data_IF_390757711634
#
_entry.id   IF_390757711634
#
_cell.length_a   1.000
_cell.length_b   1.000
_cell.length_c   1.000
_cell.angle_alpha   90.00
_cell.angle_beta   90.00
_cell.angle_gamma   90.00
#
_symmetry.space_group_name_H-M   'P 1'
#
loop_
_entity.id
_entity.type
_entity.pdbx_description
1 polymer ?
#
# COMPACT_ATOMS: atom_id res chain seq x y z
N UNK A 1 9.33 19.73 1.48
CA UNK A 1 9.39 18.96 0.77
C UNK A 1 9.59 18.48 0.49
N UNK A 2 9.31 17.63 0.65
CA UNK A 2 9.70 16.36 -0.05
C UNK A 2 8.50 15.95 0.23
N UNK A 3 7.73 15.37 -0.35
CA UNK A 3 6.46 14.48 -0.63
C UNK A 3 7.81 12.86 -0.76
N UNK A 4 8.32 13.35 -1.56
CA UNK A 4 9.58 12.30 -2.13
C UNK A 4 10.19 11.85 -0.97
N UNK A 5 11.20 12.17 -0.14
CA UNK A 5 11.50 11.91 0.93
C UNK A 5 10.41 11.62 1.93
N UNK A 6 9.44 11.83 2.23
CA UNK A 6 8.80 11.49 2.97
C UNK A 6 8.02 9.73 2.76
N UNK A 7 7.69 9.60 1.30
CA UNK A 7 7.59 8.48 0.53
C UNK A 7 8.57 7.45 0.80
N UNK A 8 9.95 7.38 0.53
CA UNK A 8 11.03 6.37 1.05
C UNK A 8 11.11 6.07 2.71
N UNK A 9 11.19 7.08 3.47
CA UNK A 9 11.18 6.99 4.32
C UNK A 9 10.04 5.99 5.47
N UNK A 10 9.14 5.94 4.82
CA UNK A 10 7.72 5.25 5.10
C UNK A 10 8.02 4.00 4.65
N UNK A 11 8.29 3.98 3.30
CA UNK A 11 8.48 2.74 2.69
C UNK A 11 8.99 1.73 3.11
N UNK A 12 10.68 2.12 3.88
CA UNK A 12 11.82 2.18 4.92
C UNK A 12 11.27 1.18 6.03
N UNK A 13 10.46 1.99 6.40
CA UNK A 13 10.05 1.59 7.98
C UNK A 13 9.01 0.78 7.46
N UNK A 14 8.45 0.80 7.13
CA UNK A 14 7.14 -0.57 6.73
C UNK A 14 8.13 -2.05 6.67
N UNK A 15 9.20 -1.68 5.43
CA UNK A 15 9.78 -2.91 5.46
C UNK A 15 10.17 -3.21 6.32
N UNK A 16 11.68 -2.56 7.52
CA UNK A 16 11.67 -2.81 8.84
C UNK A 16 10.59 -3.46 9.57
N UNK A 17 9.49 -2.78 9.51
CA UNK A 17 8.46 -3.59 10.19
C UNK A 17 7.96 -4.91 9.80
N UNK A 18 7.39 -5.18 8.51
CA UNK A 18 7.86 -6.74 8.08
C UNK A 18 8.73 -7.53 8.40
N UNK A 19 10.04 -6.96 8.09
CA UNK A 19 10.85 -7.93 8.33
C UNK A 19 11.20 -7.95 9.77
N UNK A 20 10.93 -7.43 10.33
CA UNK A 20 10.81 -8.12 11.94
C UNK A 20 9.75 -8.60 12.30
N UNK A 21 8.79 -8.85 11.81
CA UNK A 21 7.81 -9.40 12.03
C UNK A 21 7.92 -10.93 11.31
N UNK A 22 8.84 -10.99 11.03
CA UNK A 22 9.12 -12.89 10.40
C UNK A 22 8.75 -12.71 9.22
N UNK A 23 8.80 -11.30 8.20
CA UNK A 23 8.48 -11.77 6.49
C UNK A 23 9.65 -11.90 6.23
N UNK A 24 10.02 -12.23 4.56
CA UNK A 24 10.62 -11.68 3.81
C UNK A 24 10.39 -10.65 2.97
N UNK A 25 10.75 -9.84 2.44
CA UNK A 25 10.37 -8.83 1.94
C UNK A 25 11.38 -8.21 1.01
N UNK A 26 10.84 -8.02 -0.50
CA UNK A 26 11.07 -7.41 -1.56
C UNK A 26 10.93 -6.51 -1.86
N UNK A 27 11.62 -5.36 -2.24
CA UNK A 27 11.32 -4.11 -3.07
C UNK A 27 11.72 -3.92 -4.34
N UNK A 28 10.39 -3.72 -5.07
CA UNK A 28 10.28 -3.26 -6.30
C UNK A 28 11.24 -2.01 -6.82
N UNK A 29 12.30 -2.53 -7.30
CA UNK A 29 13.09 -1.32 -7.92
C UNK A 29 12.49 -0.32 -8.94
N UNK A 30 11.72 0.26 -8.28
CA UNK A 30 11.13 0.68 -9.68
C UNK A 30 11.26 1.63 -9.49
N UNK A 31 11.89 2.44 -10.26
CA UNK A 31 12.11 3.81 -10.15
C UNK A 31 11.29 4.04 -11.57
N UNK A 32 11.05 4.92 -11.77
CA UNK A 32 10.04 5.92 -13.18
C UNK A 32 9.35 5.09 -13.51
N UNK A 33 9.51 4.72 -14.78
CA UNK A 33 9.00 4.35 -15.69
C UNK A 33 8.05 3.38 -15.75
N UNK A 34 8.23 2.58 -14.85
CA UNK A 34 7.66 1.74 -14.94
C UNK A 34 7.15 1.25 -13.35
N UNK A 35 6.73 2.23 -12.97
CA UNK A 35 5.71 1.94 -11.81
C UNK A 35 4.91 1.54 -11.98
N UNK A 36 4.63 0.18 -12.90
CA UNK A 36 3.19 -0.45 -12.77
C UNK A 36 3.38 -1.21 -11.65
N UNK A 37 4.05 -2.28 -10.80
CA UNK A 37 3.86 -2.72 -9.84
C UNK A 37 4.17 -2.39 -8.99
N UNK A 38 3.66 -3.20 -7.64
CA UNK A 38 3.53 -2.26 -6.13
C UNK A 38 4.87 -1.93 -5.30
N UNK A 39 4.63 -1.32 -4.63
CA UNK A 39 6.34 -1.45 -4.29
C UNK A 39 7.21 -1.88 -3.64
N UNK A 40 6.46 -2.92 -2.23
CA UNK A 40 6.75 -4.21 -1.83
C UNK A 40 6.34 -5.18 -2.27
N UNK A 41 7.02 -6.35 -1.92
CA UNK A 41 5.94 -7.71 -1.80
C UNK A 41 6.58 -8.21 -0.30
N UNK A 42 5.47 -8.73 0.46
CA UNK A 42 6.03 -9.33 1.84
C UNK A 42 5.30 -11.04 1.94
N UNK A 43 6.10 -11.76 2.18
CA UNK A 43 6.22 -13.32 2.10
C UNK A 43 6.38 -13.99 3.41
N UNK A 44 5.32 -14.88 4.32
CA UNK A 44 5.60 -15.47 5.54
C UNK A 44 4.96 -16.87 5.10
N UNK A 45 5.40 -17.85 5.16
CA UNK A 45 5.23 -19.38 5.19
C UNK A 45 3.64 -19.32 4.81
N UNK A 46 3.68 -19.14 3.62
CA UNK A 46 2.89 -19.00 2.89
C UNK A 46 1.78 -18.22 2.30
N UNK A 47 1.91 -17.05 3.52
CA UNK A 47 0.97 -15.90 3.40
C UNK A 47 1.67 -14.70 2.10
N UNK A 48 1.13 -14.17 1.68
CA UNK A 48 1.68 -13.02 0.91
C UNK A 48 0.58 -12.11 0.46
N UNK A 49 1.45 -10.95 0.33
CA UNK A 49 0.56 -9.46 0.52
C UNK A 49 1.45 -8.51 -0.85
N UNK A 50 0.63 -7.91 -1.39
CA UNK A 50 1.89 -7.17 -2.27
C UNK A 50 1.12 -5.58 -2.02
N UNK A 51 2.18 -4.49 -1.59
CA UNK A 51 1.78 -3.30 -0.93
C UNK A 51 2.59 -2.10 -1.86
N UNK A 52 1.57 -1.11 -1.78
CA UNK A 52 1.56 -0.11 -2.33
C UNK A 52 1.76 1.27 -1.37
N UNK A 53 2.94 1.85 -1.20
CA UNK A 53 2.95 2.80 -0.24
C UNK A 53 2.28 4.05 -0.35
N UNK A 54 1.81 4.83 0.64
CA UNK A 54 1.24 5.86 0.97
C UNK A 54 1.66 6.57 1.87
N UNK A 55 2.30 7.53 2.28
CA UNK A 55 2.52 8.65 3.14
C UNK A 55 1.57 10.47 3.20
N UNK A 56 0.49 10.12 3.27
CA UNK A 56 -0.05 11.31 2.62
C UNK A 56 -1.06 11.82 4.09
N UNK A 57 -1.34 13.12 4.06
CA UNK A 57 -1.54 13.58 5.03
C UNK A 57 -2.69 14.72 4.89
N UNK A 58 -3.16 14.30 3.94
CA UNK A 58 -4.59 15.05 3.06
C UNK A 58 -5.59 14.21 3.88
N UNK A 59 -6.88 14.30 3.63
CA UNK A 59 -8.22 14.04 4.04
C UNK A 59 -8.49 12.13 3.27
N UNK A 60 -7.93 12.27 2.48
CA UNK A 60 -7.85 11.10 1.52
C UNK A 60 -6.80 10.72 0.55
N UNK A 61 -6.48 9.13 0.29
CA UNK A 61 -5.66 8.99 -0.90
C UNK A 61 -6.08 8.79 -1.66
N UNK A 62 -5.52 9.03 -3.32
CA UNK A 62 -6.17 8.77 -4.81
C UNK A 62 -4.70 8.23 -5.28
N UNK A 63 -5.35 7.02 -6.30
CA UNK A 63 -4.28 6.36 -6.89
C UNK A 63 -5.22 6.64 -8.57
N UNK A 64 -3.88 7.12 -9.46
CA UNK A 64 -4.38 7.15 -10.50
C UNK A 64 -5.51 6.26 -11.28
N UNK A 65 -5.91 6.14 -12.15
CA UNK A 65 -6.51 5.25 -12.63
C UNK A 65 -5.72 3.80 -13.26
N UNK A 66 -4.42 4.76 -14.33
CA UNK A 66 -3.40 3.98 -14.54
C UNK A 66 -2.97 2.64 -13.89
N UNK A 67 -2.69 3.83 -12.65
CA UNK A 67 -2.08 3.03 -11.17
C UNK A 67 -2.70 1.93 -11.09
N UNK A 68 -4.31 2.14 -10.59
CA UNK A 68 -5.26 1.13 -9.93
C UNK A 68 -5.68 0.32 -11.08
N UNK A 69 -5.62 0.50 -12.66
CA UNK A 69 -5.80 -1.04 -13.47
C UNK A 69 -4.35 -1.87 -13.41
N UNK A 70 -3.32 -1.05 -13.03
CA UNK A 70 -2.16 -1.99 -12.94
C UNK A 70 -1.84 -2.76 -11.62
N UNK A 71 -2.17 -2.38 -10.85
CA UNK A 71 -2.33 -3.09 -9.37
C UNK A 71 -3.41 -3.90 -9.80
N UNK A 72 -4.72 -3.89 -9.92
CA UNK A 72 -5.54 -5.18 -10.46
C UNK A 72 -4.82 -5.94 -11.22
N UNK A 73 -4.40 -5.82 -12.12
CA UNK A 73 -4.20 -6.69 -13.07
C UNK A 73 -3.11 -7.61 -12.33
N UNK A 74 -1.89 -6.46 -11.68
CA UNK A 74 -0.98 -7.47 -10.71
C UNK A 74 -1.37 -8.31 -9.75
N UNK A 75 -2.64 -8.05 -9.58
CA UNK A 75 -3.28 -9.15 -8.26
C UNK A 75 -3.99 -10.38 -8.99
N UNK A 76 -4.70 -10.40 -10.27
CA UNK A 76 -5.60 -10.48 -10.96
C UNK A 76 -4.28 -11.95 -11.09
N UNK A 77 -2.80 -11.59 -12.17
CA UNK A 77 -1.86 -12.54 -12.60
C UNK A 77 -1.16 -13.00 -11.44
N UNK A 78 -1.05 -12.76 -10.56
CA UNK A 78 -0.30 -13.48 -8.94
C UNK A 78 -1.41 -14.13 -8.45
N UNK A 79 -2.58 -13.93 -8.24
CA UNK A 79 -3.36 -14.66 -7.34
C UNK A 79 -2.60 -13.80 -5.95
N UNK A 80 -1.77 -13.18 -5.40
CA UNK A 80 -1.68 -12.34 -4.33
C UNK A 80 -2.51 -10.85 -3.93
N UNK A 81 -2.92 -10.83 -2.68
CA UNK A 81 -3.57 -9.81 -2.21
C UNK A 81 -2.63 -8.66 -2.35
N UNK A 82 -3.04 -7.42 -3.04
CA UNK A 82 -2.69 -6.11 -3.26
C UNK A 82 -3.43 -5.33 -2.66
N UNK A 83 -2.58 -4.63 -2.12
CA UNK A 83 -3.43 -3.63 -0.59
C UNK A 83 -2.62 -2.07 -0.88
N UNK A 84 -3.17 -0.90 -0.84
CA UNK A 84 -2.43 -0.02 -0.78
C UNK A 84 -2.26 -0.11 0.83
N UNK A 85 -1.00 0.62 1.32
CA UNK A 85 -0.40 0.80 3.05
C UNK A 85 -0.15 2.24 3.13
N UNK A 86 -1.17 2.72 4.14
CA UNK A 86 -1.66 3.82 3.89
C UNK A 86 -1.15 4.51 5.48
N UNK A 87 0.03 5.49 5.53
CA UNK A 87 0.89 5.71 6.93
C UNK A 87 0.05 6.92 7.17
N UNK A 88 -0.83 6.77 8.28
CA UNK A 88 -1.18 8.56 8.92
C UNK A 88 -0.73 9.35 9.92
N UNK A 89 -0.55 10.66 9.68
CA UNK A 89 0.05 10.58 10.88
C UNK A 89 -0.10 10.75 12.61
N UNK A 90 0.71 9.73 13.36
CA UNK A 90 -0.37 9.46 14.68
C UNK A 90 -0.85 8.22 14.94
N UNK A 91 -1.00 7.70 13.66
CA UNK A 91 -2.54 6.96 13.71
C UNK A 91 -1.66 5.40 13.62
N UNK A 92 -0.30 5.98 12.64
CA UNK A 92 0.16 4.53 11.62
C UNK A 92 -0.20 3.72 10.73
N UNK A 93 -0.66 2.71 10.43
CA UNK A 93 -0.67 2.25 9.48
C UNK A 93 -1.98 1.47 9.11
N UNK A 94 -2.75 1.67 7.84
CA UNK A 94 -3.72 0.85 7.28
C UNK A 94 -3.73 0.77 6.45
N UNK A 95 -4.53 -0.77 5.96
CA UNK A 95 -4.30 -1.29 4.66
C UNK A 95 -5.93 -1.12 4.39
N UNK A 96 -5.62 -1.22 2.44
CA UNK A 96 -6.69 -0.82 2.06
C UNK A 96 -6.59 -2.16 0.83
N UNK A 97 -7.76 -2.98 0.73
CA UNK A 97 -8.00 -3.76 -0.41
C UNK A 97 -8.15 -2.78 -1.36
N UNK A 98 -8.20 -3.10 -2.68
CA UNK A 98 -8.15 -2.38 -3.97
C UNK A 98 -9.46 -2.17 -4.29
N UNK A 99 -10.55 -3.16 -3.91
CA UNK A 99 -12.06 -2.85 -3.91
C UNK A 99 -12.87 -2.40 -2.77
N UNK A 100 -11.99 -1.41 -2.22
CA UNK A 100 -12.46 -0.72 -0.89
C UNK A 100 -12.49 0.55 -1.11
N UNK A 101 -11.47 1.04 -2.64
CA UNK A 101 -11.51 2.49 -3.26
C UNK A 101 -12.88 2.32 -3.83
N UNK A 102 -13.02 4.17 -3.89
CA UNK A 102 -14.15 4.53 -4.52
C UNK A 102 -13.65 5.23 -6.18
N UNK A 103 -14.09 4.42 -7.06
CA UNK A 103 -13.62 5.47 -8.38
C UNK A 103 -14.97 6.87 -8.64
N UNK A 104 -14.04 7.95 -9.07
CA UNK A 104 -14.83 8.98 -9.36
C UNK A 104 -13.85 9.46 -10.38
N UNK A 105 -14.40 11.02 -10.69
CA UNK A 105 -13.75 11.08 -12.36
C UNK A 105 -12.85 10.95 -12.65
N UNK A 106 -11.48 11.25 -11.82
CA UNK A 106 -10.49 11.04 -12.16
C UNK A 106 -8.99 10.21 -11.24
N UNK A 107 -9.32 9.83 -9.93
CA UNK A 107 -9.00 8.74 -9.61
C UNK A 107 -9.64 7.74 -8.60
N UNK A 108 -9.24 6.47 -7.74
CA UNK A 108 -9.85 6.03 -7.27
C UNK A 108 -8.97 6.49 -5.67
N UNK A 109 -10.02 6.69 -4.93
CA UNK A 109 -9.54 6.78 -3.83
C UNK A 109 -10.45 6.42 -2.77
N UNK A 110 -9.39 6.64 -1.21
CA UNK A 110 -10.57 6.49 0.31
C UNK A 110 -10.33 7.62 0.98
N UNK A 111 -11.09 8.07 1.72
CA UNK A 111 -11.26 9.02 2.99
C UNK A 111 -10.49 8.66 4.20
N UNK A 112 -10.10 9.34 5.16
CA UNK A 112 -9.63 8.86 6.35
C UNK A 112 -10.61 8.18 6.78
N UNK A 113 -11.77 8.85 7.17
CA UNK A 113 -12.64 8.40 7.57
C UNK A 113 -13.32 6.92 7.33
N UNK A 114 -13.18 6.60 6.36
CA UNK A 114 -13.47 5.28 5.90
C UNK A 114 -12.35 4.23 6.04
N UNK A 115 -11.62 4.56 6.13
CA UNK A 115 -10.06 3.97 6.38
C UNK A 115 -10.08 3.37 7.59
N UNK A 116 -10.64 4.61 8.41
CA UNK A 116 -10.66 4.16 10.13
C UNK A 116 -11.62 3.25 10.40
N UNK A 117 -12.92 3.23 9.43
CA UNK A 117 -14.03 2.10 9.97
C UNK A 117 -13.45 0.87 9.55
N UNK A 118 -13.20 0.86 8.48
CA UNK A 118 -12.31 -0.36 7.93
C UNK A 118 -11.57 -1.02 8.79
N UNK A 119 -10.51 -0.27 9.70
CA UNK A 119 -9.53 -0.34 10.81
C UNK A 119 -8.67 -1.35 10.71
N UNK A 120 -8.21 -1.46 9.60
CA UNK A 120 -7.39 -2.65 9.05
C UNK A 120 -5.80 -2.54 9.30
N UNK A 121 -5.69 -2.59 10.77
CA UNK A 121 -4.02 -2.31 11.09
C UNK A 121 -2.74 -3.26 10.84
N UNK A 122 -1.53 -3.15 11.40
CA UNK A 122 -0.59 -4.24 11.06
C UNK A 122 -1.18 -5.63 11.91
N UNK A 123 -1.51 -5.71 12.77
CA UNK A 123 -2.35 -7.05 13.09
C UNK A 123 -2.88 -7.41 12.62
N UNK A 124 -3.70 -7.16 11.49
CA UNK A 124 -4.67 -7.76 11.07
C UNK A 124 -3.55 -8.45 9.62
N UNK A 125 -2.77 -7.80 9.48
CA UNK A 125 -1.43 -8.06 8.57
C UNK A 125 -0.68 -9.44 9.03
N UNK A 126 -0.20 -8.49 9.61
CA UNK A 126 1.30 -9.65 10.52
C UNK A 126 0.74 -10.68 11.19
N UNK A 127 -0.37 -10.18 11.73
CA UNK A 127 -1.41 -11.74 12.08
C UNK A 127 -0.37 -12.68 13.11
#
# INVERSE_FOLDING_TARGET
MHRYGKGARSERELIQIFSQGGFSVIRAAGSGVNSLSPDILVFRRGRQYALECKAWNNGRVAIEPDKYEALRRWEDNTGITTMIAWKMPYEGWYFIYLNELEKNERSYSITKRRAREINRKLDAIKG
#
